data_IF_764176160079
#
_entry.id   IF_764176160079
#
_cell.length_a   1.000
_cell.length_b   1.000
_cell.length_c   1.000
_cell.angle_alpha   90.00
_cell.angle_beta   90.00
_cell.angle_gamma   90.00
#
_symmetry.space_group_name_H-M   'P 1'
#
loop_
_entity.id
_entity.type
_entity.pdbx_description
1 polymer ?
#
# COMPACT_ATOMS: atom_id res chain seq x y z
N UNK A 1 -31.54 14.60 -14.40
CA UNK A 1 -30.49 13.74 -14.85
C UNK A 1 -29.22 14.13 -14.77
N UNK A 2 -28.61 15.54 -15.72
CA UNK A 2 -27.54 15.84 -15.71
C UNK A 2 -27.16 17.00 -14.37
N UNK A 3 -28.31 17.62 -14.20
CA UNK A 3 -28.33 18.76 -13.19
C UNK A 3 -28.19 17.25 -11.45
N UNK A 4 -28.88 16.75 -11.35
CA UNK A 4 -28.63 16.02 -9.95
C UNK A 4 -27.16 15.25 -10.25
N UNK A 5 -26.48 14.86 -11.58
CA UNK A 5 -24.79 14.07 -11.25
C UNK A 5 -23.95 15.64 -11.15
N UNK A 6 -24.36 16.69 -11.41
CA UNK A 6 -23.14 17.39 -11.18
C UNK A 6 -23.21 18.26 -9.42
N UNK A 7 -24.61 18.10 -9.06
CA UNK A 7 -24.81 18.12 -7.83
C UNK A 7 -23.90 17.49 -7.02
N UNK A 8 -24.25 16.12 -7.50
CA UNK A 8 -23.35 14.95 -6.55
C UNK A 8 -21.61 14.87 -6.46
N UNK A 9 -21.88 15.29 -8.00
CA UNK A 9 -20.04 15.54 -7.78
C UNK A 9 -19.34 16.49 -7.22
N UNK A 10 -20.29 17.92 -6.96
CA UNK A 10 -19.86 18.73 -6.53
C UNK A 10 -20.21 18.90 -5.32
N UNK A 11 -20.78 18.08 -4.21
CA UNK A 11 -20.93 17.56 -2.89
C UNK A 11 -19.74 17.02 -2.66
N UNK A 12 -19.17 15.37 -3.86
CA UNK A 12 -18.22 15.12 -3.04
C UNK A 12 -17.22 15.93 -3.36
N UNK A 13 -17.11 16.76 -4.39
CA UNK A 13 -15.57 17.95 -4.00
C UNK A 13 -15.34 18.49 -3.14
N UNK A 14 -16.75 18.88 -2.73
CA UNK A 14 -16.40 20.25 -1.39
C UNK A 14 -16.02 19.46 0.13
N UNK A 15 -16.96 17.82 -0.44
CA UNK A 15 -16.33 16.88 1.26
C UNK A 15 -14.78 16.31 1.10
N UNK A 16 -14.13 16.38 0.02
CA UNK A 16 -12.68 15.94 -0.70
C UNK A 16 -11.99 16.74 -0.01
N UNK A 17 -12.28 18.35 -0.10
CA UNK A 17 -11.72 19.10 0.38
C UNK A 17 -12.01 19.56 1.93
N UNK A 18 -13.38 19.04 2.59
CA UNK A 18 -13.59 19.49 3.76
C UNK A 18 -12.56 18.53 5.08
N UNK A 19 -12.72 17.28 4.12
CA UNK A 19 -11.86 16.06 5.07
C UNK A 19 -10.29 15.84 4.62
N UNK A 20 -9.75 17.39 4.16
CA UNK A 20 -8.43 17.53 3.88
C UNK A 20 -7.18 16.09 3.72
N UNK A 21 -8.10 15.46 2.58
CA UNK A 21 -7.70 14.37 2.10
C UNK A 21 -6.20 14.81 1.54
N UNK A 22 -5.88 15.95 0.84
CA UNK A 22 -4.30 16.06 0.41
C UNK A 22 -3.66 16.52 1.21
N UNK A 23 -4.03 16.97 2.40
CA UNK A 23 -2.88 17.00 3.59
C UNK A 23 -2.73 15.85 4.30
N UNK A 24 -3.45 14.50 4.74
CA UNK A 24 -3.14 13.20 4.67
C UNK A 24 -2.39 12.48 3.69
N UNK A 25 -2.53 12.58 2.39
CA UNK A 25 -1.71 12.14 1.45
C UNK A 25 -0.58 12.50 1.41
N UNK A 26 -0.18 13.53 1.69
CA UNK A 26 0.93 14.54 1.43
C UNK A 26 2.00 14.15 2.83
N UNK A 27 1.19 14.05 4.13
CA UNK A 27 1.62 13.53 5.33
C UNK A 27 2.66 11.86 5.16
N UNK A 28 1.19 11.01 4.77
CA UNK A 28 1.40 9.23 4.39
C UNK A 28 2.79 9.52 3.35
N UNK A 29 3.08 10.33 2.60
CA UNK A 29 3.81 10.13 0.94
C UNK A 29 4.85 10.58 1.52
N UNK A 30 5.08 11.68 2.75
CA UNK A 30 6.57 12.18 2.79
C UNK A 30 6.71 10.97 4.24
N UNK A 31 6.11 10.49 5.09
CA UNK A 31 6.48 9.39 6.30
C UNK A 31 7.02 8.24 5.38
N UNK A 32 5.94 7.52 4.57
CA UNK A 32 6.58 6.32 3.99
C UNK A 32 8.38 6.33 3.07
N UNK A 33 8.27 7.37 2.52
CA UNK A 33 9.79 7.93 1.99
C UNK A 33 10.90 8.15 3.29
N UNK A 34 10.67 9.07 3.91
CA UNK A 34 11.16 8.86 5.58
C UNK A 34 11.39 7.31 5.66
N UNK A 35 10.76 6.57 6.16
CA UNK A 35 10.78 5.30 6.84
C UNK A 35 11.06 4.01 5.92
N UNK A 36 11.47 4.59 4.18
CA UNK A 36 12.20 3.56 3.20
C UNK A 36 13.51 3.35 4.09
N UNK A 37 14.55 4.25 4.47
CA UNK A 37 15.60 3.82 4.90
C UNK A 37 15.51 3.05 6.04
N UNK A 38 15.08 3.34 6.98
CA UNK A 38 14.93 2.41 8.16
C UNK A 38 14.04 1.14 7.97
N UNK A 39 13.59 0.79 6.82
CA UNK A 39 12.69 -0.04 6.46
C UNK A 39 13.84 -1.37 5.87
N UNK A 40 14.45 -0.79 4.99
CA UNK A 40 15.70 -1.63 4.32
C UNK A 40 16.68 -2.01 5.32
N UNK A 41 17.22 -1.21 6.20
CA UNK A 41 18.26 -2.23 7.36
C UNK A 41 17.08 -2.90 8.18
N UNK A 42 16.25 -2.73 8.19
CA UNK A 42 15.64 -3.82 9.11
C UNK A 42 15.13 -4.83 8.24
N UNK A 43 14.54 -4.50 6.74
CA UNK A 43 14.94 -5.88 5.78
C UNK A 43 16.26 -6.89 5.91
N UNK A 44 17.59 -6.10 6.28
CA UNK A 44 18.73 -6.41 5.94
C UNK A 44 19.36 -7.14 7.26
N UNK A 45 18.28 -6.39 8.55
CA UNK A 45 18.30 -7.16 9.90
C UNK A 45 17.57 -9.14 9.63
N UNK A 46 16.91 -8.61 9.26
CA UNK A 46 15.98 -9.77 9.10
C UNK A 46 16.55 -10.61 8.31
N UNK A 47 16.96 -10.41 7.18
CA UNK A 47 17.75 -11.38 6.21
C UNK A 47 18.88 -12.01 6.95
N UNK A 48 19.60 -11.40 7.58
CA UNK A 48 21.12 -11.74 8.53
C UNK A 48 20.67 -12.36 9.51
N UNK A 49 19.24 -12.22 9.82
CA UNK A 49 19.06 -13.91 11.41
C UNK A 49 19.07 -15.23 10.46
N UNK A 50 18.68 -14.94 8.99
CA UNK A 50 17.90 -16.41 8.52
C UNK A 50 19.15 -17.37 8.52
N UNK A 51 20.91 -17.20 8.33
CA UNK A 51 21.46 -17.81 8.21
C UNK A 51 22.31 -18.19 9.95
N UNK A 52 21.67 -18.33 10.58
CA UNK A 52 22.38 -18.33 11.68
C UNK A 52 23.21 -19.48 12.51
N UNK A 53 24.55 -19.19 12.20
CA UNK A 53 25.32 -21.03 13.41
C UNK A 53 25.14 -20.67 14.65
N UNK A 54 25.68 -21.93 15.45
CA UNK A 54 25.59 -21.58 16.58
C UNK A 54 26.77 -21.11 17.52
N UNK A 55 27.59 -20.33 16.67
CA UNK A 55 28.70 -18.94 17.23
C UNK A 55 28.31 -17.89 16.52
N UNK A 56 27.06 -17.57 16.41
CA UNK A 56 26.26 -16.01 16.37
C UNK A 56 25.75 -15.55 17.28
N UNK A 57 25.28 -16.72 18.21
CA UNK A 57 24.83 -16.07 19.71
C UNK A 57 24.90 -15.14 20.13
N UNK A 58 26.18 -14.68 20.21
CA UNK A 58 26.61 -13.61 20.95
C UNK A 58 26.43 -11.99 20.10
N UNK A 59 26.04 -12.32 18.86
CA UNK A 59 25.23 -11.57 18.15
C UNK A 59 23.94 -10.69 17.81
N UNK A 60 23.06 -11.98 18.55
CA UNK A 60 21.99 -11.85 18.73
C UNK A 60 21.23 -10.51 19.62
N UNK A 61 21.39 -10.60 20.64
CA UNK A 61 20.85 -9.19 21.33
C UNK A 61 21.54 -7.93 20.94
N UNK A 62 22.46 -7.69 20.24
CA UNK A 62 22.68 -6.34 19.53
C UNK A 62 21.92 -5.88 17.62
N UNK A 63 21.74 -7.72 17.41
CA UNK A 63 20.80 -7.74 16.09
C UNK A 63 19.40 -7.75 16.35
N UNK A 64 18.25 -8.10 17.60
CA UNK A 64 17.56 -7.76 18.30
C UNK A 64 17.39 -6.28 18.46
N UNK A 65 18.21 -5.37 18.75
CA UNK A 65 18.05 -4.46 19.45
C UNK A 65 17.85 -3.38 18.34
N UNK A 66 19.05 -3.81 17.29
CA UNK A 66 18.86 -3.07 15.84
C UNK A 66 17.93 -3.22 15.35
N UNK A 67 17.47 -4.02 15.44
CA UNK A 67 16.36 -4.56 14.15
C UNK A 67 15.27 -4.12 14.53
N UNK A 68 14.52 -3.68 16.58
CA UNK A 68 13.65 -3.13 17.28
C UNK A 68 13.32 -1.62 16.62
N UNK A 69 14.59 -1.13 16.62
CA UNK A 69 14.75 0.43 16.26
C UNK A 69 14.58 1.01 15.15
N UNK A 70 14.60 -0.06 13.90
CA UNK A 70 14.29 0.37 12.47
C UNK A 70 13.31 -0.08 12.67
N UNK A 71 12.41 -1.35 12.86
CA UNK A 71 10.98 -1.17 12.71
C UNK A 71 10.08 -0.12 13.67
N UNK A 72 10.73 0.40 14.67
CA UNK A 72 10.33 1.32 15.22
C UNK A 72 10.05 2.54 14.38
N UNK A 73 11.32 2.56 13.82
CA UNK A 73 11.21 3.63 12.55
C UNK A 73 10.65 3.96 11.70
N UNK A 74 10.66 2.45 10.93
CA UNK A 74 9.83 2.37 9.79
C UNK A 74 8.81 2.29 9.75
N UNK A 75 7.88 1.66 11.36
CA UNK A 75 6.41 2.03 10.98
C UNK A 75 6.01 3.04 11.19
N UNK A 76 6.35 4.46 11.04
CA UNK A 76 5.75 6.10 10.70
C UNK A 76 5.09 6.19 9.93
N UNK A 77 5.58 5.54 8.63
CA UNK A 77 4.74 5.50 7.48
C UNK A 77 3.21 4.77 7.30
N UNK A 78 3.35 3.58 7.90
CA UNK A 78 2.23 3.06 8.57
C UNK A 78 1.47 3.60 9.14
N UNK A 79 2.00 3.83 10.53
CA UNK A 79 1.39 4.72 11.18
C UNK A 79 0.43 6.08 10.69
N UNK A 80 1.33 6.89 9.94
CA UNK A 80 0.54 7.21 9.10
C UNK A 80 -0.71 7.23 8.10
N UNK A 81 -0.23 5.89 7.27
CA UNK A 81 -1.72 5.53 7.19
C UNK A 81 -2.97 5.39 7.85
N UNK A 82 -2.52 4.62 9.10
CA UNK A 82 -3.77 4.36 10.25
C UNK A 82 -4.43 5.89 10.19
N UNK A 83 -3.60 6.83 10.74
CA UNK A 83 -4.31 8.10 11.17
C UNK A 83 -5.07 8.49 9.92
N UNK A 84 -4.60 8.79 8.77
CA UNK A 84 -5.40 9.47 7.84
C UNK A 84 -6.51 8.44 7.35
N UNK A 85 -6.49 7.02 7.58
CA UNK A 85 -7.85 6.32 7.36
C UNK A 85 -8.75 6.52 8.46
N UNK A 86 -8.06 6.45 9.43
CA UNK A 86 -8.90 6.93 10.62
C UNK A 86 -10.43 8.29 10.62
N UNK A 87 -9.33 9.59 10.15
CA UNK A 87 -9.84 10.64 9.74
C UNK A 87 -10.66 10.75 8.52
N UNK A 88 -10.41 10.12 7.44
CA UNK A 88 -11.07 9.81 6.88
C UNK A 88 -12.94 8.97 6.90
N UNK A 89 -12.40 8.43 7.55
CA UNK A 89 -13.44 7.38 8.14
C UNK A 89 -14.18 8.36 8.90
N UNK A 90 -13.82 9.46 9.62
CA UNK A 90 -14.26 10.28 10.95
C UNK A 90 -14.09 9.49 12.23
N UNK A 91 -13.54 8.24 12.45
CA UNK A 91 -13.06 7.85 13.26
C UNK A 91 -12.38 8.29 14.53
N UNK A 92 -12.42 8.35 15.99
CA UNK A 92 -11.81 8.95 16.77
C UNK A 92 -11.12 7.70 16.92
N UNK A 93 -9.53 8.07 16.98
CA UNK A 93 -8.68 6.84 17.65
C UNK A 93 -8.69 6.85 19.02
N UNK A 94 -9.18 5.35 19.37
CA UNK A 94 -9.25 5.82 20.97
C UNK A 94 -8.44 4.51 21.62
N UNK A 95 -7.56 4.03 20.85
CA UNK A 95 -6.12 3.13 21.41
C UNK A 95 -5.10 4.06 22.15
N UNK A 96 -4.47 3.78 22.75
CA UNK A 96 -3.09 4.67 23.66
C UNK A 96 -2.36 4.52 22.67
N UNK A 97 -1.40 5.47 22.70
CA UNK A 97 -0.22 5.32 21.45
C UNK A 97 0.63 4.76 21.19
N UNK A 98 1.03 4.16 22.17
CA UNK A 98 1.86 2.88 22.59
C UNK A 98 1.33 1.25 21.67
N UNK A 99 -0.21 1.41 21.91
CA UNK A 99 -0.99 0.37 20.79
C UNK A 99 -1.27 0.80 19.78
N UNK A 100 -1.74 1.96 19.58
CA UNK A 100 -1.81 2.27 18.18
C UNK A 100 0.08 2.27 17.60
N UNK A 101 0.95 2.21 18.20
CA UNK A 101 2.06 2.00 17.53
C UNK A 101 2.64 0.83 17.39
N UNK A 102 2.31 0.04 18.67
CA UNK A 102 2.89 -1.33 18.36
C UNK A 102 1.99 -2.34 16.95
N UNK A 103 0.35 -1.81 16.76
CA UNK A 103 -0.03 -2.21 15.53
C UNK A 103 0.02 -1.50 14.21
N UNK A 104 0.76 -0.41 14.25
CA UNK A 104 2.10 -0.34 13.08
C UNK A 104 2.65 -0.67 12.83
N UNK A 105 3.83 -1.18 13.81
CA UNK A 105 4.99 -2.02 13.98
C UNK A 105 4.44 -3.64 13.22
N UNK A 106 2.98 -4.11 13.67
CA UNK A 106 2.94 -5.34 13.15
C UNK A 106 2.13 -5.46 11.50
N UNK A 107 1.54 -4.28 11.14
CA UNK A 107 1.51 -4.26 9.93
C UNK A 107 2.67 -3.87 9.08
N UNK A 108 3.53 -3.39 9.98
CA UNK A 108 4.90 -3.03 8.92
C UNK A 108 5.88 -4.16 8.60
N UNK A 109 5.92 -5.23 9.70
CA UNK A 109 6.05 -6.34 9.41
C UNK A 109 5.09 -7.46 8.45
N UNK A 110 3.78 -7.49 8.69
CA UNK A 110 3.17 -7.77 7.25
C UNK A 110 3.59 -7.52 6.19
N UNK A 111 3.43 -6.17 5.85
CA UNK A 111 4.52 -5.72 4.54
C UNK A 111 5.58 -6.17 3.82
N UNK A 112 6.27 -5.98 5.33
CA UNK A 112 7.78 -6.52 5.30
C UNK A 112 8.08 -7.93 4.76
N UNK A 113 7.14 -8.57 5.46
CA UNK A 113 6.78 -10.23 4.84
C UNK A 113 6.14 -10.49 3.30
N UNK A 114 4.47 -9.33 3.23
CA UNK A 114 4.56 -9.49 1.59
C UNK A 114 5.64 -9.14 0.61
N UNK A 115 6.63 -8.51 0.98
CA UNK A 115 7.38 -7.53 0.21
C UNK A 115 8.61 -9.30 -0.26
N UNK A 116 8.88 -9.64 1.18
CA UNK A 116 9.74 -10.72 0.55
C UNK A 116 9.16 -12.15 -0.19
N UNK A 117 8.26 -12.20 -0.17
CA UNK A 117 7.81 -13.57 -0.68
C UNK A 117 7.81 -12.85 -1.91
N UNK A 118 6.86 -11.70 -2.37
CA UNK A 118 7.20 -10.92 -3.82
C UNK A 118 8.54 -11.37 -4.48
N UNK A 119 9.45 -10.60 -3.38
CA UNK A 119 10.95 -11.06 -4.00
C UNK A 119 10.84 -12.39 -4.59
N UNK A 120 10.86 -13.33 -3.73
CA UNK A 120 10.95 -15.07 -3.84
C UNK A 120 10.30 -15.04 -5.05
N UNK A 121 8.97 -15.08 -5.13
CA UNK A 121 8.37 -15.03 -6.12
C UNK A 121 9.15 -14.43 -7.50
N UNK A 122 9.43 -13.54 -7.88
CA UNK A 122 9.73 -12.55 -8.82
C UNK A 122 11.73 -13.23 -8.89
N UNK A 123 12.35 -14.03 -8.02
CA UNK A 123 13.49 -14.41 -8.02
C UNK A 123 13.59 -15.87 -9.21
N UNK A 124 12.38 -16.33 -8.22
CA UNK A 124 12.34 -18.37 -8.42
C UNK A 124 10.77 -18.31 -9.18
N UNK A 125 10.43 -17.60 -9.20
CA UNK A 125 8.67 -17.30 -9.88
C UNK A 125 8.78 -18.95 -11.09
N UNK A 126 9.33 -18.43 -12.16
CA UNK A 126 9.98 -19.71 -13.38
C UNK A 126 10.41 -21.41 -12.64
N UNK A 127 11.09 -21.31 -12.07
CA UNK A 127 11.81 -22.15 -11.24
C UNK A 127 10.10 -23.18 -10.41
N UNK A 128 9.95 -22.19 -9.87
CA UNK A 128 8.92 -22.64 -8.86
C UNK A 128 7.27 -22.96 -10.06
N UNK A 129 7.04 -22.46 -10.91
CA UNK A 129 6.20 -22.82 -12.12
C UNK A 129 6.21 -24.37 -12.71
N UNK A 130 8.10 -24.47 -13.22
CA UNK A 130 8.20 -25.53 -13.56
C UNK A 130 8.00 -26.47 -13.14
N UNK A 131 8.58 -26.42 -11.36
CA UNK A 131 8.18 -27.28 -10.86
C UNK A 131 6.73 -27.91 -10.24
N UNK A 132 6.02 -27.21 -10.26
CA UNK A 132 4.26 -26.97 -10.23
C UNK A 132 3.83 -27.91 -11.39
N UNK A 133 4.30 -27.34 -12.56
CA UNK A 133 3.68 -27.80 -13.72
C UNK A 133 3.94 -29.14 -13.94
N UNK A 134 5.58 -29.55 -13.76
CA UNK A 134 5.91 -30.81 -13.40
C UNK A 134 5.22 -31.79 -12.80
N UNK A 135 4.63 -31.39 -11.75
CA UNK A 135 3.94 -32.19 -10.95
C UNK A 135 2.42 -32.53 -10.92
N UNK A 136 1.94 -31.60 -11.25
CA UNK A 136 0.36 -31.18 -11.93
C UNK A 136 0.16 -30.84 -13.40
N UNK A 137 0.22 -31.85 -14.07
CA UNK A 137 0.20 -31.51 -15.36
C UNK A 137 -1.55 -30.98 -15.60
N UNK A 138 -1.81 -30.98 -15.40
CA UNK A 138 -3.53 -30.37 -15.43
C UNK A 138 -3.76 -29.06 -15.39
N UNK A 139 -2.87 -28.63 -14.61
CA UNK A 139 -2.47 -27.34 -14.36
C UNK A 139 -2.24 -26.54 -15.52
N UNK A 140 -1.86 -27.02 -16.75
CA UNK A 140 -0.64 -26.37 -17.56
C UNK A 140 -2.29 -25.68 -18.45
N UNK A 141 -3.14 -25.88 -18.74
CA UNK A 141 -4.25 -25.69 -19.48
C UNK A 141 -4.87 -23.96 -18.42
N UNK A 142 -4.70 -24.18 -17.20
CA UNK A 142 -5.41 -23.31 -16.23
C UNK A 142 -4.70 -22.59 -16.68
N UNK A 143 -2.97 -22.86 -16.08
CA UNK A 143 -1.86 -21.82 -16.47
C UNK A 143 -2.10 -21.05 -17.22
N UNK A 144 -2.33 -21.16 -18.38
CA UNK A 144 -2.54 -20.60 -19.76
C UNK A 144 -3.86 -19.36 -19.48
N UNK A 145 -4.81 -20.03 -19.29
CA UNK A 145 -6.43 -19.28 -19.12
C UNK A 145 -5.76 -18.10 -18.21
N UNK A 146 -5.07 -18.37 -17.01
CA UNK A 146 -4.41 -17.36 -15.59
C UNK A 146 -3.68 -16.23 -16.81
N UNK A 147 -2.41 -16.71 -16.90
CA UNK A 147 -1.85 -15.52 -18.07
C UNK A 147 -2.40 -15.25 -18.80
N UNK A 148 -3.50 -15.58 -19.90
CA UNK A 148 -4.81 -14.68 -20.64
C UNK A 148 -5.33 -13.71 -19.92
N UNK A 149 -5.43 -13.72 -18.85
CA UNK A 149 -6.41 -13.30 -17.64
C UNK A 149 -5.26 -11.95 -16.59
N UNK A 150 -3.94 -11.94 -16.87
CA UNK A 150 -3.35 -11.51 -16.41
C UNK A 150 -3.58 -10.19 -15.46
N UNK A 151 -4.05 -9.17 -16.42
CA UNK A 151 -4.74 -7.76 -16.02
C UNK A 151 -5.58 -7.90 -15.22
N UNK A 152 -6.95 -8.71 -15.30
CA UNK A 152 -7.78 -9.03 -14.68
C UNK A 152 -7.44 -9.45 -13.53
N UNK A 153 -6.40 -10.22 -13.38
CA UNK A 153 -5.49 -11.04 -12.06
C UNK A 153 -5.43 -9.71 -11.33
N UNK A 154 -4.53 -8.84 -12.08
CA UNK A 154 -4.00 -7.48 -11.06
C UNK A 154 -4.50 -7.09 -10.45
N UNK A 155 -5.87 -6.92 -11.50
CA UNK A 155 -7.09 -5.84 -11.06
C UNK A 155 -7.50 -6.64 -9.37
N UNK A 156 -7.58 -7.83 -9.78
CA UNK A 156 -8.41 -8.52 -8.33
C UNK A 156 -7.88 -8.41 -7.71
N UNK A 157 -6.17 -8.37 -7.40
CA UNK A 157 -5.29 -8.95 -5.98
C UNK A 157 -5.48 -7.42 -5.53
N UNK A 158 -5.11 -6.31 -6.37
CA UNK A 158 -5.12 -5.02 -5.83
C UNK A 158 -6.57 -4.61 -5.14
N UNK A 159 -7.46 -5.08 -6.04
CA UNK A 159 -8.92 -4.68 -5.21
C UNK A 159 -8.78 -5.49 -3.64
N UNK A 160 -8.61 -6.65 -3.56
CA UNK A 160 -8.45 -7.38 -2.18
C UNK A 160 -7.67 -6.44 -1.44
N UNK A 161 -6.40 -6.90 -1.73
CA UNK A 161 -5.26 -5.71 -1.35
C UNK A 161 -5.75 -4.27 -0.64
N UNK A 162 -6.31 -4.11 -1.10
CA UNK A 162 -7.02 -1.93 -0.64
C UNK A 162 -8.01 -2.48 -0.05
N UNK A 163 -9.28 -3.36 -0.30
CA UNK A 163 -9.76 -4.13 0.74
C UNK A 163 -10.39 -4.43 1.99
N UNK A 164 -8.66 -5.29 1.80
CA UNK A 164 -8.14 -5.59 3.03
C UNK A 164 -7.82 -4.91 4.14
N UNK A 165 -7.00 -3.47 3.30
CA UNK A 165 -6.39 -2.21 4.14
C UNK A 165 -7.44 -1.31 4.28
N UNK A 166 -8.93 -1.56 4.16
CA UNK A 166 -10.04 -0.53 4.58
C UNK A 166 -10.61 -1.61 5.51
N UNK A 167 -10.35 -2.76 5.58
CA UNK A 167 -11.53 -3.35 6.71
C UNK A 167 -10.70 -3.86 7.94
N UNK A 168 -9.00 -3.47 7.92
CA UNK A 168 -8.08 -3.73 8.57
C UNK A 168 -7.84 -2.56 9.27
N UNK A 169 -7.05 -1.52 8.75
CA UNK A 169 -6.56 -0.43 9.00
C UNK A 169 -7.29 0.26 10.08
N UNK A 170 -8.61 0.59 9.59
CA UNK A 170 -9.49 1.47 10.27
C UNK A 170 -9.90 0.80 11.57
N UNK A 171 -9.77 1.92 12.59
CA UNK A 171 -10.66 1.74 13.99
C UNK A 171 -11.96 1.58 13.98
N UNK A 172 -12.38 0.36 13.14
CA UNK A 172 -14.14 0.49 13.39
C UNK A 172 -14.29 -1.30 12.46
N UNK A 173 -15.56 -0.83 13.06
CA UNK A 173 -16.23 -2.89 12.35
C UNK A 173 -16.50 -2.23 10.96
N UNK A 174 -16.53 -2.67 9.82
CA UNK A 174 -16.83 -2.63 8.68
C UNK A 174 -17.81 -3.63 7.69
N UNK A 175 -18.15 -4.02 6.97
CA UNK A 175 -18.85 -4.82 6.15
C UNK A 175 -17.99 -4.46 4.96
N UNK A 176 -17.83 -6.23 4.53
CA UNK A 176 -17.10 -6.15 3.25
C UNK A 176 -17.78 -5.49 2.32
N UNK A 177 -18.70 -5.81 1.49
CA UNK A 177 -19.73 -5.40 0.98
C UNK A 177 -19.75 -3.81 0.78
N UNK A 178 -19.84 -3.28 1.64
CA UNK A 178 -19.74 -1.58 1.93
C UNK A 178 -18.13 -0.67 1.59
N UNK A 179 -16.64 -1.78 1.79
CA UNK A 179 -15.91 -0.90 1.74
C UNK A 179 -15.33 -1.67 0.18
N UNK A 180 -15.83 -2.57 -0.80
CA UNK A 180 -16.04 -3.08 -2.09
C UNK A 180 -15.78 -1.87 -2.90
N UNK A 181 -16.73 -0.82 -2.85
CA UNK A 181 -17.11 0.54 -4.21
C UNK A 181 -15.58 0.83 -4.28
N UNK A 182 -14.98 1.26 -3.41
CA UNK A 182 -14.03 2.07 -2.79
C UNK A 182 -12.62 1.22 -3.14
N UNK A 183 -11.90 0.24 -3.03
CA UNK A 183 -11.71 -0.94 -3.05
C UNK A 183 -10.82 -1.04 -4.55
N UNK A 184 -12.56 -1.33 -5.47
CA UNK A 184 -12.12 -1.12 -6.90
C UNK A 184 -11.45 0.18 -7.36
N UNK A 185 -12.38 1.43 -7.03
CA UNK A 185 -11.97 2.25 -7.61
C UNK A 185 -10.50 2.57 -7.70
N UNK A 186 -10.17 2.60 -6.43
CA UNK A 186 -8.54 2.72 -5.15
C UNK A 186 -7.69 1.75 -6.44
N UNK A 187 -8.42 0.62 -6.54
CA UNK A 187 -7.17 -0.39 -7.23
C UNK A 187 -7.09 0.51 -9.14
N UNK A 188 -8.05 0.46 -9.60
CA UNK A 188 -8.67 1.16 -10.85
C UNK A 188 -7.32 2.50 -11.21
N UNK A 189 -7.99 3.51 -10.19
CA UNK A 189 -6.85 4.54 -9.77
C UNK A 189 -5.30 4.48 -10.08
N UNK A 190 -4.89 3.51 -8.74
CA UNK A 190 -3.77 3.25 -9.00
C UNK A 190 -2.82 3.20 -10.33
N UNK A 191 -3.82 1.76 -10.99
CA UNK A 191 -3.33 1.44 -11.95
C UNK A 191 -2.94 2.11 -13.11
N UNK A 192 -4.46 3.01 -13.36
CA UNK A 192 -4.33 3.48 -14.90
C UNK A 192 -3.30 5.36 -14.31
N UNK A 193 -3.54 5.63 -13.32
CA UNK A 193 -2.42 6.96 -12.59
C UNK A 193 -1.19 6.21 -12.86
N UNK A 194 -0.69 5.14 -12.07
CA UNK A 194 0.75 4.64 -12.26
C UNK A 194 1.10 4.31 -14.24
N UNK A 195 0.26 3.79 -15.02
CA UNK A 195 0.75 4.14 -16.26
C UNK A 195 0.80 5.36 -17.00
N UNK A 196 -0.08 6.08 -16.05
CA UNK A 196 -0.10 7.62 -16.98
C UNK A 196 1.27 8.25 -16.30
N UNK A 197 1.57 7.84 -15.01
CA UNK A 197 3.08 8.35 -14.36
C UNK A 197 4.32 7.86 -15.31
N UNK A 198 4.10 6.56 -15.70
CA UNK A 198 5.37 6.24 -16.13
C UNK A 198 5.27 6.53 -17.99
N UNK A 199 4.37 6.64 -18.57
CA UNK A 199 4.60 7.72 -19.67
C UNK A 199 4.40 8.98 -19.90
N UNK A 200 4.69 9.51 -18.58
CA UNK A 200 4.42 11.04 -18.55
C UNK A 200 6.37 11.16 -18.15
N UNK A 201 6.84 10.14 -17.34
CA UNK A 201 8.19 9.95 -17.17
C UNK A 201 9.42 9.66 -17.96
N UNK A 202 8.52 8.54 -19.38
CA UNK A 202 8.99 7.90 -20.36
C UNK A 202 9.66 9.25 -21.71
N UNK A 203 8.58 9.98 -21.45
CA UNK A 203 8.61 11.23 -22.44
C UNK A 203 9.72 12.16 -21.73
N UNK A 204 9.61 12.34 -20.38
CA UNK A 204 10.59 13.49 -19.63
C UNK A 204 12.31 12.98 -20.09
N UNK A 205 12.69 12.37 -20.33
CA UNK A 205 14.21 11.39 -20.46
C UNK A 205 15.11 12.22 -20.86
N UNK A 206 14.72 13.67 -21.69
CA UNK A 206 15.67 14.99 -21.91
C UNK A 206 16.35 15.84 -20.87
N UNK A 207 15.66 16.06 -19.38
CA UNK A 207 16.10 16.93 -18.56
C UNK A 207 16.36 16.07 -17.40
N UNK A 208 17.13 14.84 -17.14
CA UNK A 208 17.46 14.01 -16.36
C UNK A 208 18.76 14.74 -15.52
N UNK A 209 19.13 14.93 -16.92
CA UNK A 209 21.09 15.34 -16.60
C UNK A 209 21.39 16.17 -15.60
N UNK A 210 20.86 17.20 -15.40
CA UNK A 210 20.79 18.07 -14.44
C UNK A 210 20.56 18.30 -12.64
N UNK A 211 19.93 17.24 -12.71
CA UNK A 211 19.28 16.96 -11.10
C UNK A 211 19.48 15.27 -10.55
N UNK A 212 20.16 14.90 -11.38
CA UNK A 212 20.01 13.78 -11.05
C UNK A 212 19.66 12.40 -10.43
N UNK A 213 19.64 11.97 -8.66
CA UNK A 213 19.09 11.58 -7.79
C UNK A 213 17.92 12.43 -7.07
N UNK A 214 17.88 14.17 -6.99
CA UNK A 214 17.13 14.75 -6.53
C UNK A 214 15.68 14.69 -7.40
N UNK A 215 15.80 14.44 -8.55
CA UNK A 215 14.57 14.64 -9.81
C UNK A 215 14.08 13.10 -9.67
N UNK A 216 14.59 12.16 -9.10
CA UNK A 216 13.87 10.51 -8.95
C UNK A 216 13.45 10.77 -7.94
N UNK A 217 13.71 11.50 -6.36
CA UNK A 217 13.23 11.84 -5.25
C UNK A 217 11.82 12.53 -5.50
N UNK A 218 11.97 13.72 -6.40
CA UNK A 218 10.53 14.32 -6.19
C UNK A 218 9.55 13.39 -7.11
N UNK A 219 9.93 12.51 -8.48
CA UNK A 219 9.33 12.50 -8.81
C UNK A 219 8.71 10.91 -7.76
N UNK A 220 8.79 10.48 -6.71
CA UNK A 220 8.45 9.42 -6.20
C UNK A 220 8.30 9.67 -5.14
N UNK A 221 8.57 10.99 -4.62
CA UNK A 221 7.29 11.85 -3.84
C UNK A 221 5.88 11.90 -4.18
N UNK A 222 6.25 12.64 -5.27
CA UNK A 222 4.65 12.90 -6.38
C UNK A 222 3.80 11.41 -6.65
N UNK A 223 4.79 10.56 -6.98
CA UNK A 223 3.84 8.99 -7.46
C UNK A 223 3.29 8.96 -6.36
N UNK A 224 4.11 8.78 -5.17
CA UNK A 224 3.41 8.52 -3.87
C UNK A 224 2.54 8.82 -3.37
N UNK A 225 2.57 10.35 -3.52
CA UNK A 225 1.36 11.70 -2.98
C UNK A 225 -0.16 11.10 -3.74
N UNK A 226 0.39 11.02 -5.04
CA UNK A 226 -1.14 10.79 -5.84
C UNK A 226 -1.45 9.37 -5.49
N UNK A 227 -0.75 8.26 -5.16
CA UNK A 227 -0.70 7.19 -5.20
C UNK A 227 -2.17 7.19 -3.09
N UNK A 228 -1.36 7.77 -2.41
CA UNK A 228 -2.26 7.69 -1.57
C UNK A 228 -3.22 9.22 -1.27
N UNK A 229 -3.49 9.90 -2.10
CA UNK A 229 -4.59 10.63 -2.63
C UNK A 229 -5.60 9.61 -3.28
N UNK A 230 -5.02 8.85 -3.96
CA UNK A 230 -6.18 8.15 -4.73
C UNK A 230 -6.76 6.85 -3.54
N UNK A 231 -5.89 6.41 -2.23
CA UNK A 231 -6.61 5.57 -1.73
C UNK A 231 -7.29 6.35 -0.31
N UNK A 232 -6.76 7.20 -0.32
CA UNK A 232 -7.98 7.75 0.45
C UNK A 232 -9.03 8.19 -0.08
N UNK A 233 -9.08 8.95 -1.04
CA UNK A 233 -10.50 9.33 -2.12
C UNK A 233 -11.37 8.15 -2.25
N UNK A 234 -10.47 6.94 -2.27
CA UNK A 234 -11.24 5.21 -2.36
C UNK A 234 -12.16 4.99 -1.04
N UNK A 235 -11.64 5.36 0.05
CA UNK A 235 -12.04 5.35 1.68
C UNK A 235 -13.24 6.29 1.54
N UNK A 236 -13.19 7.67 0.89
CA UNK A 236 -13.85 9.00 1.38
C UNK A 236 -15.29 7.89 0.44
N UNK A 237 -15.14 7.99 -0.93
CA UNK A 237 -16.12 7.32 -1.55
C UNK A 237 -17.20 5.65 -0.67
N UNK A 238 -16.24 5.08 0.27
CA UNK A 238 -17.09 3.81 0.76
C UNK A 238 -17.79 4.81 1.95
N UNK A 239 -17.53 5.95 2.60
CA UNK A 239 -18.05 6.82 3.08
C UNK A 239 -19.60 7.51 3.30
N UNK A 240 -19.15 8.07 1.74
CA UNK A 240 -20.16 9.05 1.05
C UNK A 240 -21.17 7.89 0.34
N UNK A 241 -20.98 6.59 -0.03
CA UNK A 241 -21.96 4.93 -0.12
C UNK A 241 -23.15 4.81 1.13
N UNK A 242 -22.23 4.57 2.06
CA UNK A 242 -22.84 4.29 3.38
C UNK A 242 -23.26 5.27 3.73
N UNK A 243 -23.15 6.49 4.39
CA UNK A 243 -23.86 7.72 4.80
C UNK A 243 -25.01 7.49 3.36
N UNK A 244 -25.27 7.59 2.72
CA UNK A 244 -26.07 8.02 1.08
C UNK A 244 -27.30 6.39 1.42
N UNK A 245 -27.04 5.86 2.03
CA UNK A 245 -28.21 4.88 2.26
C UNK A 245 -29.19 4.75 3.36
N UNK A 246 -28.73 6.12 4.03
CA UNK A 246 -29.23 6.28 5.87
C UNK A 246 -30.06 7.15 5.54
N UNK A 247 -30.05 7.77 4.38
CA UNK A 247 -30.92 9.51 3.89
C UNK A 247 -32.00 8.45 3.43
#
# INVERSE_FOLDING_TARGET
MLLTAIQIVRAFCSKLRDDSISAFAAQAAFFIILSFIPFIMFLFTLLNLFPMTAGDLKKLPTGILSGTAALWSASRGTLALIRGLNAVYKHKETRNYFLIRAISMVYTLCFAALLIITLILLVFGNRLYDWVMSQFPLLRDLAFFIMSLRSLGTMAILTIFFLLLYLVIPNRKSRLLAELPGAVLTAGGWIGFSFLFSFYIDHQTNHSFAYGSLTTLAFTMLWLYFCMYILFVGADVNVFLTNGKDT
#
